data_IF_542124018172
#
_entry.id   IF_542124018172
#
_cell.length_a   1.000
_cell.length_b   1.000
_cell.length_c   1.000
_cell.angle_alpha   90.00
_cell.angle_beta   90.00
_cell.angle_gamma   90.00
#
_symmetry.space_group_name_H-M   'P 1'
#
loop_
_entity.id
_entity.type
_entity.pdbx_description
1 polymer ?
#
# COMPACT_ATOMS: atom_id res chain seq x y z
N UNK A 1 19.43 -8.20 17.30
CA UNK A 1 19.66 -7.81 16.00
C UNK A 1 19.52 -8.49 14.41
N UNK A 2 19.91 -9.81 14.90
CA UNK A 2 19.76 -11.08 13.56
C UNK A 2 18.43 -11.09 13.17
N UNK A 3 17.40 -11.12 14.55
CA UNK A 3 15.82 -10.91 13.99
C UNK A 3 15.13 -9.88 13.57
N UNK A 4 15.84 -8.65 13.48
CA UNK A 4 15.08 -7.28 12.98
C UNK A 4 15.70 -7.58 11.89
N UNK A 5 16.74 -7.80 11.20
CA UNK A 5 17.33 -8.33 9.63
C UNK A 5 16.41 -9.62 9.04
N UNK A 6 15.69 -10.42 9.59
CA UNK A 6 15.11 -11.10 9.08
C UNK A 6 13.72 -10.46 8.70
N UNK A 7 13.01 -9.95 9.84
CA UNK A 7 11.85 -9.14 9.88
C UNK A 7 11.89 -8.50 8.79
N UNK A 8 13.25 -7.29 8.27
CA UNK A 8 13.14 -6.52 7.18
C UNK A 8 13.12 -7.34 5.81
N UNK A 9 13.52 -7.91 5.63
CA UNK A 9 14.13 -8.84 4.96
C UNK A 9 12.69 -9.02 4.33
N UNK A 10 11.86 -9.81 4.83
CA UNK A 10 11.00 -10.62 5.27
C UNK A 10 9.05 -9.91 4.24
N UNK A 11 9.49 -8.25 5.08
CA UNK A 11 8.62 -7.74 4.52
C UNK A 11 9.00 -6.89 2.99
N UNK A 12 10.16 -6.85 3.38
CA UNK A 12 10.25 -6.25 1.62
C UNK A 12 10.59 -7.36 0.65
N UNK A 13 11.14 -8.70 0.63
CA UNK A 13 11.28 -9.52 -0.36
C UNK A 13 10.58 -10.95 0.22
N UNK A 14 11.12 -11.77 0.58
CA UNK A 14 10.37 -12.78 0.79
C UNK A 14 9.17 -13.17 1.31
N UNK A 15 8.17 -12.07 1.56
CA UNK A 15 6.80 -12.33 2.38
C UNK A 15 5.81 -11.34 1.78
N UNK A 16 6.35 -10.47 1.08
CA UNK A 16 5.74 -9.30 0.95
C UNK A 16 4.16 -9.18 0.63
N UNK A 17 3.43 -8.97 0.99
CA UNK A 17 1.67 -9.20 1.08
C UNK A 17 1.55 -8.96 -0.21
N UNK A 18 1.62 -8.56 -1.18
CA UNK A 18 1.33 -7.63 -2.56
C UNK A 18 1.82 -8.93 -3.64
N UNK A 19 2.84 -9.70 -3.25
CA UNK A 19 3.67 -10.23 -4.84
C UNK A 19 3.67 -11.52 -4.27
N UNK A 20 3.63 -12.18 -2.83
CA UNK A 20 3.98 -13.19 -2.55
C UNK A 20 2.25 -13.75 -1.66
N UNK A 21 1.75 -12.63 -1.24
CA UNK A 21 0.67 -13.46 -0.59
C UNK A 21 -0.88 -13.31 -1.44
N UNK A 22 -0.42 -12.12 -2.31
CA UNK A 22 -1.49 -11.50 -3.16
C UNK A 22 -3.06 -11.28 -2.05
N UNK A 23 -2.64 -10.49 -1.23
CA UNK A 23 -3.45 -9.80 0.28
C UNK A 23 -3.40 -8.49 -0.43
N UNK A 24 -4.57 -7.97 0.11
CA UNK A 24 -4.40 -6.34 -0.12
C UNK A 24 -4.75 -5.95 -1.76
N UNK A 25 -5.38 -6.90 -2.57
CA UNK A 25 -5.72 -6.88 -4.03
C UNK A 25 -6.94 -5.37 -4.28
N UNK A 26 -8.15 -5.28 -3.34
CA UNK A 26 -8.84 -4.20 -3.23
C UNK A 26 -8.47 -2.95 -3.61
N UNK A 27 -7.41 -2.41 -2.82
CA UNK A 27 -6.76 -0.92 -2.67
C UNK A 27 -5.91 -0.85 -3.94
N UNK A 28 -5.20 -2.10 -4.24
CA UNK A 28 -3.87 -2.34 -5.25
C UNK A 28 -4.93 -1.66 -7.02
N UNK A 29 -5.93 -2.11 -7.18
CA UNK A 29 -6.49 -2.35 -8.03
C UNK A 29 -7.26 -1.09 -8.69
N UNK A 30 -7.70 -0.43 -7.46
CA UNK A 30 -8.85 0.55 -6.91
C UNK A 30 -8.16 2.23 -7.67
N UNK A 31 -6.45 1.91 -7.16
CA UNK A 31 -6.40 3.10 -6.73
C UNK A 31 -4.50 3.59 -7.37
N UNK A 32 -4.21 2.08 -7.78
CA UNK A 32 -3.30 2.44 -8.92
C UNK A 32 -3.10 3.02 -10.44
N UNK A 33 -4.28 3.72 -10.69
CA UNK A 33 -4.22 4.82 -12.03
C UNK A 33 -3.37 5.51 -12.56
N UNK A 34 -3.07 6.39 -10.93
CA UNK A 34 -1.74 7.13 -11.11
C UNK A 34 -0.86 6.96 -10.02
N UNK A 35 0.17 7.22 -10.33
CA UNK A 35 1.40 7.64 -9.01
C UNK A 35 1.21 8.15 -7.74
N UNK A 36 0.70 9.29 -7.97
CA UNK A 36 0.49 10.53 -7.27
C UNK A 36 -0.88 9.71 -6.37
N UNK A 37 -1.63 9.27 -6.68
CA UNK A 37 -3.08 8.40 -5.16
C UNK A 37 -2.31 7.11 -5.01
N UNK A 38 -1.50 6.93 -5.84
CA UNK A 38 -0.71 5.49 -5.29
C UNK A 38 0.25 5.86 -3.98
N UNK A 39 0.77 6.95 -3.94
CA UNK A 39 2.13 7.24 -3.10
C UNK A 39 1.04 7.88 -1.81
N UNK A 40 -0.12 8.51 -2.17
CA UNK A 40 -1.25 9.46 -0.97
C UNK A 40 -1.48 7.94 -0.27
N UNK A 41 -2.11 7.27 -0.87
CA UNK A 41 -2.67 5.81 -0.31
C UNK A 41 -1.53 4.56 0.14
N UNK A 42 -0.47 4.60 0.00
CA UNK A 42 0.82 3.70 0.23
C UNK A 42 1.10 4.31 1.40
N UNK A 43 1.45 5.62 1.64
CA UNK A 43 1.80 6.01 2.85
C UNK A 43 0.83 5.58 3.86
N UNK A 44 -0.52 6.47 3.57
CA UNK A 44 -1.65 6.46 4.45
C UNK A 44 -1.73 4.92 5.22
N UNK A 45 -1.41 4.22 4.16
CA UNK A 45 -1.67 2.76 4.53
C UNK A 45 -0.91 2.03 5.65
N UNK A 46 0.57 2.50 5.31
CA UNK A 46 1.98 2.48 6.17
C UNK A 46 1.81 3.12 7.49
N UNK A 47 1.01 3.96 7.35
CA UNK A 47 1.12 4.86 8.77
C UNK A 47 -0.02 4.28 9.70
N UNK A 48 -1.21 3.33 9.06
CA UNK A 48 -1.78 2.79 9.59
C UNK A 48 -1.77 1.24 10.16
N UNK A 49 -0.63 1.04 9.45
CA UNK A 49 -0.49 -0.65 9.90
C UNK A 49 0.83 -0.53 10.90
N UNK A 50 1.43 1.00 10.95
CA UNK A 50 2.58 0.89 12.29
C UNK A 50 1.52 1.26 13.11
N UNK A 51 0.71 1.98 13.10
CA UNK A 51 -0.03 2.43 14.49
C UNK A 51 -0.86 0.94 15.14
N UNK A 52 -1.47 0.56 13.94
CA UNK A 52 -2.51 -0.93 14.02
C UNK A 52 -1.88 -1.81 14.73
N UNK A 53 -0.44 -2.43 14.42
CA UNK A 53 0.00 -3.30 14.77
C UNK A 53 0.90 -2.80 15.95
N UNK A 54 0.87 -1.63 16.32
CA UNK A 54 1.88 -1.79 17.58
C UNK A 54 0.82 -1.61 18.88
N UNK A 55 -0.29 -1.01 18.60
CA UNK A 55 -1.56 -1.05 19.77
C UNK A 55 -1.96 -2.24 19.43
N UNK A 56 -2.33 -3.50 18.38
CA UNK A 56 -2.66 -4.34 18.31
C UNK A 56 -1.51 -5.61 19.66
N UNK A 57 -0.74 -5.08 19.23
CA UNK A 57 0.45 -5.74 20.29
C UNK A 57 0.64 -5.52 21.60
N UNK A 58 0.18 -4.62 22.37
CA UNK A 58 -0.02 -3.89 23.35
C UNK A 58 -1.60 -4.17 23.85
N UNK A 59 -2.21 -4.19 23.41
CA UNK A 59 -3.49 -4.90 23.93
C UNK A 59 -3.43 -6.25 24.28
N UNK A 60 -2.66 -7.13 23.47
CA UNK A 60 -2.80 -8.76 23.02
C UNK A 60 -3.07 -9.52 23.91
N UNK A 61 -2.85 -9.19 25.46
CA UNK A 61 -2.86 -9.99 26.58
C UNK A 61 -4.46 -9.73 27.42
N UNK A 62 -5.14 -8.78 26.88
CA UNK A 62 -6.22 -7.97 26.94
C UNK A 62 -7.77 -8.34 26.32
N UNK A 63 -7.45 -9.10 24.78
CA UNK A 63 -8.34 -9.13 23.71
C UNK A 63 -8.50 -10.90 23.73
N UNK A 64 -10.14 -11.17 23.87
CA UNK A 64 -10.54 -12.35 24.06
C UNK A 64 -10.13 -13.36 22.72
N UNK A 65 -10.01 -14.39 22.46
CA UNK A 65 -9.80 -15.08 21.53
C UNK A 65 -11.31 -14.82 20.74
N UNK A 66 -12.21 -15.22 21.39
CA UNK A 66 -13.63 -15.42 20.47
C UNK A 66 -14.14 -13.88 19.75
N UNK A 67 -13.27 -12.62 20.23
CA UNK A 67 -13.91 -11.34 20.13
C UNK A 67 -12.56 -10.63 19.12
N UNK A 68 -11.76 -11.30 18.98
CA UNK A 68 -10.25 -10.52 18.26
C UNK A 68 -10.21 -9.83 17.12
N UNK A 69 -11.29 -10.50 15.59
CA UNK A 69 -11.14 -9.59 14.68
C UNK A 69 -12.09 -8.63 14.82
N UNK A 70 -13.06 -8.41 15.47
CA UNK A 70 -14.18 -7.31 15.41
C UNK A 70 -13.38 -6.14 16.18
N UNK A 71 -12.57 -6.44 17.39
CA UNK A 71 -11.68 -5.37 17.57
C UNK A 71 -10.72 -5.07 16.86
N UNK A 72 -9.77 -6.02 16.12
CA UNK A 72 -8.60 -5.45 15.56
C UNK A 72 -8.96 -4.46 14.53
N UNK A 73 -10.36 -4.67 13.95
CA UNK A 73 -11.65 -3.70 12.69
C UNK A 73 -11.17 -2.97 13.27
N UNK A 74 -11.79 -2.51 14.71
CA UNK A 74 -12.09 -1.25 15.22
C UNK A 74 -11.03 -0.59 15.50
N UNK A 75 -10.03 -1.21 15.49
CA UNK A 75 -8.69 -0.10 16.58
C UNK A 75 -7.98 -0.17 14.92
N UNK A 76 -8.32 -0.58 13.71
CA UNK A 76 -7.81 -0.10 12.36
C UNK A 76 -8.91 0.90 11.79
N UNK A 77 -9.78 0.86 12.18
CA UNK A 77 -11.01 1.88 11.72
C UNK A 77 -10.95 3.23 12.59
N UNK A 78 -10.77 3.36 13.76
CA UNK A 78 -10.15 4.41 14.29
C UNK A 78 -9.22 5.33 14.02
N UNK A 79 -7.75 4.39 13.81
CA UNK A 79 -6.69 5.30 12.86
C UNK A 79 -6.99 5.74 11.72
N UNK A 80 -7.93 4.67 10.81
CA UNK A 80 -7.73 5.26 9.40
C UNK A 80 -8.61 6.17 9.37
N UNK A 81 -9.52 6.69 10.27
CA UNK A 81 -10.45 8.03 10.84
C UNK A 81 -9.99 9.23 10.94
N UNK A 82 -8.51 8.82 11.63
CA UNK A 82 -8.05 9.94 11.93
C UNK A 82 -6.92 10.25 10.66
N UNK A 83 -6.72 9.56 9.81
CA UNK A 83 -6.07 9.84 8.51
C UNK A 83 -6.80 10.41 7.59
N UNK A 84 -8.24 10.23 7.32
CA UNK A 84 -9.50 10.53 7.18
C UNK A 84 -9.54 12.08 7.62
N UNK A 85 -9.68 12.46 8.35
CA UNK A 85 -9.63 13.97 9.27
C UNK A 85 -8.12 14.75 9.08
N UNK A 86 -6.97 14.20 9.11
CA UNK A 86 -5.78 14.79 8.67
C UNK A 86 -5.20 15.39 6.92
N UNK A 87 -6.37 13.93 6.05
CA UNK A 87 -6.31 14.39 4.85
C UNK A 87 -7.50 15.75 4.43
N UNK A 88 -8.46 15.15 5.25
CA UNK A 88 -9.13 16.83 4.47
C UNK A 88 -8.50 18.05 5.28
N UNK A 89 -8.29 18.03 6.19
CA UNK A 89 -6.76 19.43 6.69
C UNK A 89 -5.96 19.73 6.25
N UNK A 90 -5.14 18.76 5.32
CA UNK A 90 -3.64 18.85 4.59
C UNK A 90 -4.12 19.09 3.16
N UNK A 91 -4.67 17.84 2.73
CA UNK A 91 -4.70 17.29 1.34
C UNK A 91 -5.97 17.51 0.84
N UNK A 92 -6.88 18.22 1.01
CA UNK A 92 -8.39 18.34 0.20
C UNK A 92 -8.69 18.14 -0.64
N UNK A 93 -7.52 18.42 -1.74
CA UNK A 93 -7.99 17.72 -3.43
C UNK A 93 -7.26 16.15 -3.65
N UNK A 94 -6.39 15.84 -2.39
CA UNK A 94 -6.43 14.40 -2.47
C UNK A 94 -7.64 13.70 -1.65
N UNK A 95 -8.12 14.46 -0.68
CA UNK A 95 -9.50 14.18 -0.20
C UNK A 95 -10.53 14.02 -1.16
N UNK A 96 -10.85 14.79 -1.73
CA UNK A 96 -11.81 14.82 -2.85
C UNK A 96 -12.03 12.98 -3.76
N UNK A 97 -10.42 13.02 -3.67
CA UNK A 97 -10.69 11.54 -5.10
C UNK A 97 -10.43 10.63 -4.10
N UNK A 98 -9.73 10.23 -3.04
CA UNK A 98 -9.33 9.46 -2.06
C UNK A 98 -10.53 9.09 -0.62
N UNK A 99 -10.88 10.03 -0.81
CA UNK A 99 -12.31 9.91 0.69
C UNK A 99 -12.89 8.84 0.63
N UNK A 100 -13.39 7.97 -0.85
CA UNK A 100 -14.26 6.97 -0.88
C UNK A 100 -13.58 5.46 -0.97
N UNK A 101 -11.81 5.50 -1.14
CA UNK A 101 -11.39 4.40 -1.21
C UNK A 101 -10.78 4.71 -0.04
N UNK A 102 -10.34 5.76 1.86
CA UNK A 102 -10.17 5.36 2.39
C UNK A 102 -10.56 4.31 3.61
N UNK A 103 -12.12 4.00 3.46
CA UNK A 103 -12.67 2.97 4.24
C UNK A 103 -12.05 1.64 3.62
N UNK A 104 -11.09 1.17 2.14
CA UNK A 104 -10.84 0.34 1.84
C UNK A 104 -9.64 0.32 2.54
N UNK A 105 -9.03 0.86 3.06
CA UNK A 105 -7.92 0.66 4.05
C UNK A 105 -8.37 -0.82 4.97
N UNK A 106 -9.80 -0.19 6.27
CA UNK A 106 -9.85 -0.68 7.17
C UNK A 106 -10.33 -2.32 6.76
N UNK A 107 -10.85 -2.88 5.64
CA UNK A 107 -10.85 -3.77 5.36
C UNK A 107 -9.92 -4.31 4.12
N UNK A 108 -8.93 -3.63 4.25
CA UNK A 108 -7.45 -4.66 3.66
C UNK A 108 -7.18 -5.79 4.29
N UNK A 109 -7.08 -6.54 3.64
CA UNK A 109 -6.92 -8.22 4.13
C UNK A 109 -5.30 -8.10 4.80
N UNK A 110 -4.45 -7.70 3.53
CA UNK A 110 -3.22 -7.12 4.31
C UNK A 110 -3.22 -6.54 5.56
N UNK A 111 -3.53 -5.76 6.01
CA UNK A 111 -3.30 -5.13 7.32
C UNK A 111 -3.93 -6.20 8.33
N UNK A 112 -5.39 -6.53 8.02
CA UNK A 112 -5.95 -7.62 9.19
C UNK A 112 -5.00 -8.58 9.23
N UNK A 113 -4.40 -9.48 8.08
CA UNK A 113 -3.71 -10.54 8.30
C UNK A 113 -2.52 -10.42 8.78
N UNK A 114 -1.71 -9.02 8.81
CA UNK A 114 -0.41 -8.92 9.71
C UNK A 114 -0.48 -8.69 10.87
N UNK A 115 -2.16 -7.91 11.38
CA UNK A 115 -2.60 -7.46 12.70
C UNK A 115 -2.39 -9.15 13.37
N UNK A 116 -3.83 -10.15 12.85
CA UNK A 116 -3.53 -11.30 13.25
C UNK A 116 -2.89 -12.21 13.54
N UNK A 117 -1.70 -12.25 12.53
CA UNK A 117 -0.46 -13.37 12.42
C UNK A 117 1.25 -12.73 12.72
N UNK A 118 0.84 -11.92 13.29
CA UNK A 118 2.50 -11.00 13.52
C UNK A 118 1.86 -10.33 14.95
N UNK A 119 1.67 -9.21 15.00
CA UNK A 119 1.05 -8.33 15.93
C UNK A 119 0.87 -9.04 17.42
N UNK A 120 -0.58 -10.26 17.31
CA UNK A 120 -1.28 -10.53 17.87
C UNK A 120 0.10 -12.13 19.10
N UNK A 121 0.87 -11.72 18.64
CA UNK A 121 2.22 -12.76 18.91
C UNK A 121 3.61 -12.52 19.19
N UNK A 122 3.99 -10.98 18.52
CA UNK A 122 5.19 -10.57 19.04
C UNK A 122 4.58 -9.31 19.82
N UNK A 123 6.02 -8.47 20.08
CA UNK A 123 6.31 -7.94 21.12
C UNK A 123 5.92 -6.46 20.64
N UNK A 124 5.71 -5.29 21.02
CA UNK A 124 5.51 -3.94 20.47
C UNK A 124 6.37 -3.57 19.40
N UNK A 125 7.75 -3.79 19.51
CA UNK A 125 8.77 -2.99 18.85
C UNK A 125 9.03 -3.87 17.59
N UNK A 126 8.98 -5.03 17.73
CA UNK A 126 8.90 -6.11 16.50
C UNK A 126 7.99 -6.06 15.88
N UNK A 127 6.59 -5.50 16.40
CA UNK A 127 5.39 -5.37 15.44
C UNK A 127 5.45 -4.03 14.80
N UNK A 128 5.78 -3.09 15.22
CA UNK A 128 6.29 -1.47 14.68
C UNK A 128 7.32 -1.55 13.48
N UNK A 129 8.53 -2.42 13.64
CA UNK A 129 9.58 -2.82 12.41
C UNK A 129 8.77 -3.88 11.48
N UNK A 130 7.75 -4.43 11.66
CA UNK A 130 6.77 -5.52 10.70
C UNK A 130 6.41 -4.50 10.28
N UNK A 131 4.96 -4.02 10.29
CA UNK A 131 4.53 -2.56 10.00
C UNK A 131 4.98 -1.74 9.25
N UNK A 132 5.72 -1.23 9.75
CA UNK A 132 6.81 -0.21 8.97
C UNK A 132 7.20 -1.40 8.14
N UNK A 133 8.03 -2.23 7.35
CA UNK A 133 8.42 -3.01 6.46
C UNK A 133 7.32 -3.55 5.71
N UNK A 134 6.18 -3.77 6.13
CA UNK A 134 5.48 -4.61 5.48
C UNK A 134 4.41 -3.39 4.39
N UNK A 135 4.37 -2.09 5.19
CA UNK A 135 3.76 -0.98 4.84
C UNK A 135 4.45 -0.45 3.53
N UNK A 136 6.00 -0.43 3.68
CA UNK A 136 6.80 -0.12 2.89
C UNK A 136 7.19 -0.66 1.64
N UNK A 137 6.81 -2.35 1.19
CA UNK A 137 6.57 -3.37 0.45
C UNK A 137 5.58 -3.61 -0.22
N UNK A 138 4.45 -3.01 0.51
CA UNK A 138 3.07 -2.81 -0.30
C UNK A 138 3.26 -1.37 -1.10
N UNK A 139 3.45 -0.05 -0.34
CA UNK A 139 3.93 1.18 -0.86
C UNK A 139 4.64 0.88 -2.61
N UNK A 140 5.69 0.03 -1.91
CA UNK A 140 6.43 0.20 -3.39
C UNK A 140 5.95 -0.25 -4.49
N UNK A 141 5.29 -1.47 -4.38
CA UNK A 141 4.24 -2.45 -5.07
C UNK A 141 3.08 -1.33 -5.77
N UNK A 142 2.84 -0.29 -5.14
CA UNK A 142 1.50 0.21 -5.66
C UNK A 142 2.02 1.48 -6.25
N UNK A 143 3.39 2.20 -5.87
CA UNK A 143 3.80 2.66 -7.05
C UNK A 143 4.82 2.49 -8.17
N UNK A 144 5.38 1.37 -8.26
CA UNK A 144 5.63 0.80 -9.19
C UNK A 144 4.33 0.62 -10.55
N UNK A 145 3.52 -0.40 -9.97
CA UNK A 145 1.89 -0.63 -10.49
C UNK A 145 1.77 0.59 -11.27
N UNK A 146 1.08 1.71 -10.50
CA UNK A 146 0.99 3.04 -10.72
C UNK A 146 2.04 3.61 -11.56
N UNK A 147 3.32 3.92 -11.56
CA UNK A 147 3.66 4.39 -12.35
C UNK A 147 3.81 3.69 -13.91
N UNK A 148 3.88 2.08 -14.05
CA UNK A 148 3.73 1.53 -14.78
C UNK A 148 2.27 1.81 -15.40
N UNK A 149 1.10 1.86 -14.59
CA UNK A 149 -0.04 1.89 -15.81
C UNK A 149 -0.49 3.19 -16.30
N UNK A 150 0.14 4.78 -15.27
CA UNK A 150 0.47 5.67 -15.76
C UNK A 150 0.70 6.10 -17.11
N UNK A 151 2.20 5.27 -16.93
CA UNK A 151 3.00 5.71 -18.42
C UNK A 151 2.14 4.76 -19.66
N UNK A 152 1.87 3.93 -19.47
CA UNK A 152 1.04 2.93 -20.54
C UNK A 152 -0.25 3.37 -20.71
N UNK A 153 -0.90 3.45 -19.78
CA UNK A 153 -2.70 4.45 -19.92
C UNK A 153 -2.32 5.42 -20.89
N UNK A 154 -1.43 6.34 -20.29
CA UNK A 154 -1.92 7.96 -20.64
C UNK A 154 -0.46 8.74 -21.25
N UNK A 155 0.37 7.72 -21.17
CA UNK A 155 1.97 8.60 -22.05
C UNK A 155 2.42 9.29 -21.23
N UNK A 156 2.12 10.33 -20.12
CA UNK A 156 2.15 11.13 -19.02
C UNK A 156 3.30 9.97 -18.05
N UNK A 157 4.04 10.93 -16.97
CA UNK A 157 4.85 10.89 -15.77
C UNK A 157 4.58 11.86 -14.99
N UNK A 158 3.87 11.71 -13.76
CA UNK A 158 3.55 12.44 -13.08
C UNK A 158 2.39 13.48 -13.26
N UNK A 159 1.87 13.00 -13.84
CA UNK A 159 0.25 13.38 -14.58
C UNK A 159 -0.20 13.91 -12.74
N UNK A 160 -1.09 15.05 -12.54
CA UNK A 160 -1.48 15.87 -11.46
C UNK A 160 -0.42 15.93 -10.29
N UNK A 161 0.83 15.62 -10.29
CA UNK A 161 1.91 16.56 -8.88
C UNK A 161 1.99 17.19 -8.18
N UNK A 162 0.95 18.08 -8.72
CA UNK A 162 0.16 19.46 -8.22
C UNK A 162 -0.38 19.36 -6.87
N UNK A 163 -1.12 17.58 -6.77
CA UNK A 163 -1.92 17.23 -5.64
C UNK A 163 -1.35 17.01 -4.45
N UNK A 164 0.33 16.55 -4.53
CA UNK A 164 1.07 16.23 -3.91
C UNK A 164 1.86 17.21 -2.87
N UNK A 165 2.19 18.74 -3.87
CA UNK A 165 2.95 19.63 -4.12
C UNK A 165 2.65 20.50 -4.36
N UNK A 166 1.66 21.11 -4.66
CA UNK A 166 0.75 22.01 -4.75
C UNK A 166 1.56 23.04 -5.59
N UNK A 167 2.04 24.31 -6.06
CA UNK A 167 2.95 25.04 -7.09
C UNK A 167 3.78 24.55 -7.53
N UNK A 168 4.75 23.67 -6.97
CA UNK A 168 6.14 22.91 -7.28
C UNK A 168 5.69 21.96 -8.51
N UNK A 169 4.37 21.20 -8.43
CA UNK A 169 4.69 20.01 -9.54
C UNK A 169 4.21 20.53 -10.81
N UNK A 170 4.08 21.40 -11.01
CA UNK A 170 3.48 21.64 -12.00
C UNK A 170 5.33 21.73 -12.81
N UNK A 171 6.31 21.89 -12.37
CA UNK A 171 7.41 21.35 -13.46
C UNK A 171 8.24 19.95 -13.39
N UNK A 172 7.57 18.69 -12.97
CA UNK A 172 7.42 17.63 -13.12
C UNK A 172 6.88 16.94 -13.78
N UNK A 173 6.44 17.18 -14.87
CA UNK A 173 5.36 16.35 -15.92
C UNK A 173 5.81 16.67 -16.89
N UNK A 174 6.45 14.63 -17.14
CA UNK A 174 7.15 14.97 -17.98
C UNK A 174 6.27 13.75 -19.05
N UNK A 175 5.51 14.76 -19.69
CA UNK A 175 4.92 14.30 -21.36
C UNK A 175 5.83 13.54 -22.28
N UNK A 176 5.78 12.46 -22.01
CA UNK A 176 6.62 11.39 -23.45
C UNK A 176 6.09 10.84 -24.46
N UNK A 177 4.57 11.34 -24.48
CA UNK A 177 3.60 10.74 -25.75
C UNK A 177 3.08 11.80 -26.13
N UNK A 178 2.81 12.60 -27.31
CA UNK A 178 1.90 13.85 -27.66
C UNK A 178 0.32 13.20 -28.40
N UNK A 179 0.27 12.19 -28.77
CA UNK A 179 -0.78 11.23 -29.51
C UNK A 179 -0.67 10.07 -29.11
N UNK A 180 -1.17 9.98 -28.16
CA UNK A 180 -1.56 8.29 -27.09
C UNK A 180 -2.99 8.00 -27.08
N UNK A 181 -3.78 7.51 -28.11
CA UNK A 181 -5.85 7.12 -28.23
C UNK A 181 -5.30 6.09 -26.72
N UNK A 182 -5.43 6.34 -25.42
CA UNK A 182 -5.16 5.73 -24.28
C UNK A 182 -5.38 4.38 -24.40
N UNK A 183 -4.78 3.84 -24.26
CA UNK A 183 -4.91 1.82 -23.78
C UNK A 183 -6.37 2.11 -22.82
N UNK A 184 -7.05 1.81 -23.26
CA UNK A 184 -8.46 1.17 -22.20
C UNK A 184 -8.09 0.41 -21.58
N UNK A 185 -7.76 -0.69 -22.32
CA UNK A 185 -7.02 -1.95 -21.22
C UNK A 185 -6.14 -1.51 -20.03
N UNK A 186 -4.98 -0.61 -20.46
CA UNK A 186 -4.38 -0.45 -19.18
C UNK A 186 -4.48 0.33 -17.90
N UNK A 187 -5.90 1.37 -18.60
CA UNK A 187 -6.93 2.07 -17.28
C UNK A 187 -7.77 1.22 -16.66
N UNK A 188 -8.20 0.30 -17.11
CA UNK A 188 -9.33 -0.75 -16.64
C UNK A 188 -8.83 -2.18 -15.50
N UNK A 189 -8.88 -2.18 -14.59
CA UNK A 189 -8.70 -3.55 -13.84
C UNK A 189 -7.92 -4.58 -14.48
N UNK A 190 -7.97 -5.60 -15.42
CA UNK A 190 -7.06 -5.94 -16.42
C UNK A 190 -5.79 -5.91 -16.61
N UNK A 191 -5.69 -4.14 -16.79
CA UNK A 191 -4.22 -3.75 -17.10
C UNK A 191 -3.47 -3.94 -15.50
N UNK A 192 -4.18 -3.57 -14.01
CA UNK A 192 -3.70 -4.17 -13.00
C UNK A 192 -3.21 -5.81 -13.01
N UNK A 193 -3.99 -6.20 -13.54
CA UNK A 193 -4.01 -7.88 -13.13
C UNK A 193 -2.83 -8.13 -13.94
N UNK A 194 -2.51 -7.80 -15.23
CA UNK A 194 -1.46 -7.90 -15.93
C UNK A 194 -0.18 -7.50 -15.36
N UNK A 195 -0.30 -6.13 -15.24
CA UNK A 195 0.93 -5.71 -14.74
C UNK A 195 1.39 -6.39 -13.53
N UNK A 196 0.45 -6.51 -12.20
CA UNK A 196 0.98 -7.40 -11.15
C UNK A 196 1.55 -8.92 -11.54
N UNK A 197 0.75 -9.12 -12.43
CA UNK A 197 1.61 -10.86 -12.89
C UNK A 197 2.77 -10.56 -13.76
N UNK A 198 3.05 -9.62 -14.50
CA UNK A 198 4.80 -9.20 -15.04
C UNK A 198 5.63 -8.92 -13.87
N UNK A 199 4.76 -8.00 -13.14
CA UNK A 199 5.76 -7.92 -11.61
C UNK A 199 6.60 -9.11 -10.60
N UNK A 200 5.11 -9.93 -10.66
CA UNK A 200 5.57 -11.30 -9.77
C UNK A 200 6.65 -12.31 -10.87
N UNK A 201 6.20 -12.17 -12.00
CA UNK A 201 7.03 -12.66 -12.75
C UNK A 201 8.72 -12.35 -12.61
N UNK A 202 8.49 -10.95 -12.92
CA UNK A 202 10.23 -10.78 -12.69
C UNK A 202 10.88 -10.89 -11.40
N UNK A 203 10.08 -11.05 -10.18
CA UNK A 203 10.86 -11.23 -8.71
C UNK A 203 10.51 -12.68 -8.82
N UNK A 204 9.75 -13.74 -9.30
CA UNK A 204 10.25 -15.24 -9.15
C UNK A 204 11.71 -15.07 -10.70
N UNK A 205 11.52 -14.81 -11.32
CA UNK A 205 12.83 -14.62 -12.17
C UNK A 205 14.27 -14.53 -11.34
N UNK A 206 14.34 -13.17 -10.95
CA UNK A 206 15.37 -12.80 -9.87
C UNK A 206 15.55 -13.74 -8.51
N UNK A 207 14.17 -14.67 -8.14
CA UNK A 207 14.70 -15.35 -6.70
C UNK A 207 15.47 -16.90 -7.35
N UNK A 208 14.86 -17.13 -8.43
CA UNK A 208 15.20 -17.87 -9.28
C UNK A 208 17.21 -17.95 -10.09
N UNK A 209 17.53 -16.93 -9.96
CA UNK A 209 18.97 -16.80 -10.25
C UNK A 209 19.65 -16.24 -8.98
N UNK A 210 18.28 -15.83 -7.48
CA UNK A 210 19.78 -16.18 -6.77
C UNK A 210 19.91 -17.65 -6.20
N UNK A 211 19.05 -18.13 -5.65
CA UNK A 211 18.93 -19.77 -5.63
C UNK A 211 19.96 -20.55 -6.48
N UNK A 212 20.48 -20.21 -7.86
CA UNK A 212 21.32 -20.74 -8.90
C UNK A 212 22.04 -20.08 -8.39
#
# INVERSE_FOLDING_TARGET
MQDYLKIAKNGLWNNNQALVALLGLCPLLAVTNNITNAIGLGLATTFVLIASNTTISIFRHHIRKEVRIPIFVLLIASFVTIVELVMQSYFYDLYLILGIFVPLIVTNCAILGRAEAFASKNTWEKSALDGLMMGLGFSIVLIILGAMRELIGSGTLFDQSSLLLGSLGDTLSIQVFDDYQGTLLAILPPGAFIGLGLIVAVKNWFDSRIKA
#
